data_IF_724166862599
#
_entry.id   IF_724166862599
#
_cell.length_a   1.000
_cell.length_b   1.000
_cell.length_c   1.000
_cell.angle_alpha   90.00
_cell.angle_beta   90.00
_cell.angle_gamma   90.00
#
_symmetry.space_group_name_H-M   'P 1'
#
loop_
_entity.id
_entity.type
_entity.pdbx_description
1 polymer ?
#
# COMPACT_ATOMS: atom_id res chain seq x y z
N UNK A 1 -30.96 0.08 35.26
CA UNK A 1 -30.38 0.38 33.70
C UNK A 1 -29.51 -0.91 33.43
N UNK A 2 -29.73 -1.01 32.67
CA UNK A 2 -29.37 -2.48 31.87
C UNK A 2 -28.17 -2.08 30.95
N UNK A 3 -27.17 -2.39 31.76
CA UNK A 3 -25.85 -2.19 30.84
C UNK A 3 -25.47 -3.42 30.03
N UNK A 4 -25.30 -2.76 28.23
CA UNK A 4 -24.94 -3.54 27.45
C UNK A 4 -23.59 -3.09 26.86
N UNK A 5 -22.93 -4.66 27.04
CA UNK A 5 -21.59 -4.18 26.31
C UNK A 5 -21.54 -4.29 24.73
N UNK A 6 -21.07 -3.94 24.11
CA UNK A 6 -20.94 -3.45 22.58
C UNK A 6 -19.85 -4.56 22.11
N UNK A 7 -19.26 -5.46 21.83
CA UNK A 7 -18.45 -6.48 21.68
C UNK A 7 -17.42 -4.86 20.81
N UNK A 8 -16.18 -5.22 20.79
CA UNK A 8 -14.69 -4.37 20.64
C UNK A 8 -15.08 -5.09 18.89
N UNK A 9 -15.09 -4.48 17.91
CA UNK A 9 -15.00 -4.77 16.40
C UNK A 9 -13.53 -3.93 15.90
N UNK A 10 -13.05 -4.95 15.36
CA UNK A 10 -11.63 -4.67 14.69
C UNK A 10 -11.74 -4.46 12.55
N UNK A 11 -12.37 -2.97 12.71
CA UNK A 11 -11.95 -2.36 11.40
C UNK A 11 -10.91 -2.19 10.71
N UNK A 12 -10.75 -2.65 9.45
CA UNK A 12 -10.07 -2.97 8.43
C UNK A 12 -9.68 -1.66 7.50
N UNK A 13 -9.14 -0.82 7.42
CA UNK A 13 -9.53 0.44 6.07
C UNK A 13 -7.60 0.21 5.21
N UNK A 14 -8.46 0.99 3.97
CA UNK A 14 -7.35 0.86 3.00
C UNK A 14 -6.35 2.26 3.48
N UNK A 15 -5.41 1.78 3.04
CA UNK A 15 -3.97 3.00 3.62
C UNK A 15 -4.57 4.34 2.38
N UNK A 16 -5.22 4.13 1.48
CA UNK A 16 -4.84 4.69 0.57
C UNK A 16 -6.29 5.53 0.55
N UNK A 17 -7.49 5.04 0.65
CA UNK A 17 -8.66 5.95 0.42
C UNK A 17 -9.51 5.78 1.87
N UNK A 18 -9.00 5.62 2.92
CA UNK A 18 -9.35 5.01 4.10
C UNK A 18 -11.28 4.12 3.77
N UNK A 19 -11.63 3.67 2.56
CA UNK A 19 -12.63 2.53 2.97
C UNK A 19 -12.38 1.20 3.83
N UNK A 20 -13.52 0.76 4.41
CA UNK A 20 -13.15 -0.20 5.03
C UNK A 20 -13.40 -1.49 4.09
N UNK A 21 -12.50 -2.19 4.46
CA UNK A 21 -12.09 -3.36 4.02
C UNK A 21 -13.16 -4.80 4.63
N UNK A 22 -13.89 -4.63 3.57
CA UNK A 22 -14.82 -5.92 4.41
C UNK A 22 -15.25 -6.66 3.07
N UNK A 23 -14.85 -8.15 3.49
CA UNK A 23 -15.04 -9.36 2.96
C UNK A 23 -14.67 -9.77 1.77
N UNK A 24 -15.44 -9.36 0.46
CA UNK A 24 -15.19 -9.51 -0.91
C UNK A 24 -14.21 -8.35 -1.58
N UNK A 25 -13.73 -7.31 -0.99
CA UNK A 25 -12.95 -6.22 -1.35
C UNK A 25 -11.84 -5.94 -0.62
N UNK A 26 -11.25 -7.18 0.17
CA UNK A 26 -10.10 -7.10 1.35
C UNK A 26 -9.37 -8.15 -0.04
N UNK A 27 -8.34 -7.54 -0.64
CA UNK A 27 -7.35 -8.53 -0.94
C UNK A 27 -6.45 -8.61 -0.17
N UNK A 28 -6.23 -10.05 0.54
CA UNK A 28 -5.29 -10.49 1.09
C UNK A 28 -3.91 -9.86 1.59
N UNK A 29 -3.88 -9.33 2.84
CA UNK A 29 -2.39 -8.56 3.24
C UNK A 29 -1.39 -8.75 2.12
N UNK A 30 -0.65 -7.08 2.04
CA UNK A 30 -0.04 -6.71 1.73
C UNK A 30 0.91 -7.43 -0.30
N UNK A 31 -0.07 -7.24 -0.92
CA UNK A 31 0.42 -7.34 -2.30
C UNK A 31 1.37 -5.85 -2.90
N UNK A 32 1.47 -5.31 -2.16
CA UNK A 32 2.30 -3.96 -2.72
C UNK A 32 3.25 -3.59 -1.08
N UNK A 33 4.39 -3.92 -1.37
CA UNK A 33 5.53 -3.92 -0.36
C UNK A 33 6.35 -2.77 -0.81
N UNK A 34 6.95 -1.35 -0.50
CA UNK A 34 7.68 -0.43 -0.90
C UNK A 34 8.86 -1.20 -0.03
N UNK A 35 10.56 -1.32 -0.48
CA UNK A 35 11.53 -1.62 -0.22
C UNK A 35 12.05 0.13 -1.04
N UNK A 36 11.95 0.77 0.57
CA UNK A 36 12.88 2.39 0.50
C UNK A 36 14.51 2.00 1.52
N UNK A 37 15.07 3.27 0.74
CA UNK A 37 16.65 2.97 2.00
C UNK A 37 16.41 4.70 2.95
N UNK A 38 16.30 4.04 3.81
CA UNK A 38 16.29 5.63 5.01
C UNK A 38 17.32 6.07 4.47
N UNK A 39 17.61 7.69 4.52
CA UNK A 39 18.05 8.26 4.01
C UNK A 39 18.96 9.03 5.12
N UNK A 40 20.61 9.39 5.79
CA UNK A 40 20.88 10.25 6.75
C UNK A 40 20.28 11.75 6.08
N UNK A 41 21.20 12.71 6.81
CA UNK A 41 20.69 14.17 6.77
C UNK A 41 21.76 14.43 5.06
N UNK A 42 22.65 13.46 4.83
CA UNK A 42 23.38 13.87 3.72
C UNK A 42 22.89 12.89 2.41
N UNK A 43 21.84 12.22 2.44
CA UNK A 43 21.53 11.10 1.33
C UNK A 43 21.84 9.95 1.85
N UNK A 44 23.13 9.37 2.19
CA UNK A 44 23.56 8.08 2.25
C UNK A 44 22.01 7.29 3.05
N UNK A 45 22.78 5.89 2.48
CA UNK A 45 21.51 4.54 2.80
C UNK A 45 21.93 4.27 4.16
N UNK A 46 21.02 4.82 5.23
CA UNK A 46 21.79 4.42 6.71
C UNK A 46 21.16 3.16 7.19
N UNK A 47 19.40 2.95 6.25
CA UNK A 47 18.95 1.25 6.94
C UNK A 47 17.47 1.26 6.28
N UNK A 48 17.32 0.09 5.74
CA UNK A 48 16.40 -0.57 4.63
C UNK A 48 14.67 -0.21 5.94
N UNK A 49 13.83 0.72 4.94
CA UNK A 49 12.70 0.65 5.36
C UNK A 49 11.55 0.12 4.37
N UNK A 50 10.73 -0.84 5.25
CA UNK A 50 9.96 -1.87 4.00
C UNK A 50 8.45 -1.19 4.78
N UNK A 51 7.96 -0.73 3.60
CA UNK A 51 6.57 -0.91 4.13
C UNK A 51 5.24 -1.50 3.62
N UNK A 52 4.71 -1.36 3.97
CA UNK A 52 3.55 -2.85 3.59
C UNK A 52 2.02 -2.06 3.90
N UNK A 53 1.51 -1.94 2.61
CA UNK A 53 0.26 -1.41 2.53
C UNK A 53 -1.18 -2.38 2.48
N UNK A 54 -2.11 -1.66 3.07
CA UNK A 54 -3.12 -2.47 2.94
C UNK A 54 -4.48 -2.02 2.26
N UNK A 55 -4.23 -1.96 1.07
CA UNK A 55 -4.89 -1.87 -0.50
C UNK A 55 -6.44 -2.48 -0.52
N UNK A 56 -7.78 -1.85 -0.62
CA UNK A 56 -8.43 -2.24 -1.18
C UNK A 56 -8.57 -2.40 -2.98
N UNK A 57 -9.29 -3.02 -3.53
CA UNK A 57 -9.45 -3.73 -4.64
C UNK A 57 -9.42 -2.41 -5.88
N UNK A 58 -9.53 -1.51 -5.51
CA UNK A 58 -9.54 -0.38 -6.43
C UNK A 58 -8.37 0.43 -6.27
N UNK A 59 -8.04 0.55 -5.18
CA UNK A 59 -6.41 1.32 -5.30
C UNK A 59 -5.23 0.21 -5.41
N UNK A 60 -5.62 -1.14 -5.46
CA UNK A 60 -4.48 -1.66 -5.81
C UNK A 60 -4.88 -1.93 -7.04
N UNK A 61 -5.46 -1.93 -7.61
CA UNK A 61 -5.58 -1.96 -9.30
C UNK A 61 -5.24 -0.83 -9.98
N UNK A 62 -5.60 0.35 -9.29
CA UNK A 62 -4.66 1.60 -9.76
C UNK A 62 -3.13 1.95 -9.97
N UNK A 63 -2.93 1.33 -8.38
CA UNK A 63 -1.07 1.14 -8.33
C UNK A 63 -0.57 0.46 -9.10
N UNK A 64 -1.34 -0.84 -9.53
CA UNK A 64 -0.56 -2.00 -10.49
C UNK A 64 -0.38 -1.43 -12.06
N UNK A 65 -1.35 -0.73 -12.17
CA UNK A 65 -1.31 -0.30 -14.07
C UNK A 65 -0.19 0.85 -14.07
N UNK A 66 0.08 1.94 -12.75
CA UNK A 66 0.72 2.81 -12.60
C UNK A 66 2.09 2.43 -12.79
N UNK A 67 2.03 0.92 -12.20
CA UNK A 67 3.65 0.53 -11.93
C UNK A 67 3.74 -0.20 -13.35
N UNK A 68 3.01 -0.97 -14.09
CA UNK A 68 2.92 -1.40 -15.24
C UNK A 68 3.07 -0.48 -16.52
N UNK A 69 2.75 0.45 -16.02
CA UNK A 69 2.96 1.80 -17.09
C UNK A 69 4.31 2.77 -17.18
N UNK A 70 4.51 2.79 -15.59
CA UNK A 70 6.10 3.18 -15.69
C UNK A 70 7.02 2.30 -15.73
N UNK A 71 6.86 0.64 -15.94
CA UNK A 71 7.88 0.26 -16.90
C UNK A 71 8.05 -0.08 -17.87
N UNK A 72 7.08 0.03 -18.72
CA UNK A 72 6.35 0.17 -20.27
C UNK A 72 7.38 1.40 -21.21
N UNK A 73 6.85 2.64 -19.55
CA UNK A 73 7.52 3.82 -19.79
C UNK A 73 9.28 3.74 -20.34
N UNK A 74 9.96 3.61 -19.46
CA UNK A 74 11.32 2.80 -19.42
C UNK A 74 11.23 1.62 -20.44
N UNK A 75 11.24 1.65 -21.36
CA UNK A 75 11.50 0.70 -22.85
C UNK A 75 11.58 1.76 -23.81
N UNK A 76 11.35 2.99 -23.56
CA UNK A 76 11.94 4.37 -24.69
C UNK A 76 13.27 4.27 -24.57
N UNK A 77 14.07 3.57 -25.67
CA UNK A 77 15.60 3.40 -25.36
C UNK A 77 16.24 4.87 -25.51
N UNK A 78 16.88 4.78 -24.30
CA UNK A 78 18.29 6.15 -24.32
C UNK A 78 18.54 6.48 -25.37
N UNK A 79 18.25 7.34 -25.54
CA UNK A 79 18.78 8.39 -27.21
C UNK A 79 20.37 8.59 -26.59
N UNK A 80 21.47 7.42 -27.11
CA UNK A 80 22.56 7.66 -27.51
C UNK A 80 23.27 8.66 -28.61
#
# INVERSE_FOLDING_TARGET
MAKKEIPAQTVWTCDCCANELIGKNWRYRGKVETANDVHDLYGHAVAGENHRYDLCDTCFTAVNKAIVETIKGKETPCSI
#
